data_IF_399726160498
#
_entry.id   IF_399726160498
#
_cell.length_a   1.000
_cell.length_b   1.000
_cell.length_c   1.000
_cell.angle_alpha   90.00
_cell.angle_beta   90.00
_cell.angle_gamma   90.00
#
_symmetry.space_group_name_H-M   'P 1'
#
loop_
_entity.id
_entity.type
_entity.pdbx_description
1 polymer ?
#
# COMPACT_ATOMS: atom_id res chain seq x y z
N UNK A 1 -21.56 -30.48 -41.45
CA UNK A 1 -22.06 -28.99 -41.50
C UNK A 1 -23.47 -29.10 -39.98
N UNK A 2 -23.49 -28.80 -39.31
CA UNK A 2 -24.18 -27.94 -38.11
C UNK A 2 -24.28 -28.89 -37.05
N UNK A 3 -23.78 -28.27 -35.98
CA UNK A 3 -23.83 -28.05 -34.54
C UNK A 3 -25.01 -27.92 -34.26
N UNK A 4 -25.89 -28.25 -33.10
CA UNK A 4 -25.57 -27.67 -31.69
C UNK A 4 -26.39 -28.37 -30.74
N UNK A 5 -25.96 -28.03 -29.74
CA UNK A 5 -26.22 -29.28 -27.70
C UNK A 5 -26.28 -28.28 -26.71
N UNK A 6 -27.89 -28.10 -26.64
CA UNK A 6 -27.82 -27.95 -24.95
C UNK A 6 -28.18 -26.11 -24.84
N UNK A 7 -29.54 -26.07 -24.12
CA UNK A 7 -30.14 -26.09 -22.54
C UNK A 7 -29.19 -25.60 -21.46
N UNK A 8 -29.73 -24.86 -20.41
CA UNK A 8 -30.29 -24.62 -19.33
C UNK A 8 -30.78 -23.00 -18.77
N UNK A 9 -32.39 -22.97 -18.82
CA UNK A 9 -32.81 -22.78 -17.60
C UNK A 9 -32.10 -22.17 -16.28
N UNK A 10 -32.76 -21.43 -15.17
CA UNK A 10 -33.00 -21.49 -14.13
C UNK A 10 -32.41 -20.27 -13.04
N UNK A 11 -33.03 -19.54 -12.58
CA UNK A 11 -33.94 -19.33 -11.51
C UNK A 11 -33.63 -18.39 -10.48
N UNK A 12 -33.86 -17.25 -10.25
CA UNK A 12 -35.19 -16.78 -9.00
C UNK A 12 -34.04 -16.24 -7.79
N UNK A 13 -34.73 -15.72 -7.10
CA UNK A 13 -34.60 -15.52 -4.97
C UNK A 13 -33.42 -13.99 -4.97
N UNK A 14 -34.22 -12.67 -4.51
CA UNK A 14 -35.06 -12.65 -3.52
C UNK A 14 -33.78 -12.47 -2.62
N UNK A 15 -35.05 -11.36 -1.53
CA UNK A 15 -34.94 -11.05 -0.03
C UNK A 15 -33.47 -10.15 0.59
N UNK A 16 -33.08 -9.62 1.28
CA UNK A 16 -33.42 -8.85 2.13
C UNK A 16 -32.64 -8.16 2.64
N UNK A 17 -32.97 -6.90 3.44
CA UNK A 17 -33.12 -6.55 4.86
C UNK A 17 -32.04 -7.29 5.62
N UNK A 18 -31.63 -5.52 6.77
CA UNK A 18 -31.97 -4.92 7.32
C UNK A 18 -31.40 -4.12 8.07
N UNK A 19 -31.50 -3.15 8.80
CA UNK A 19 -31.45 -2.43 10.51
C UNK A 19 -30.01 -2.41 10.98
N UNK A 20 -30.04 -0.77 11.19
CA UNK A 20 -29.42 -0.41 12.75
C UNK A 20 -28.86 -1.06 13.59
N UNK A 21 -28.37 -0.70 14.55
CA UNK A 21 -28.14 -0.67 15.85
C UNK A 21 -27.80 0.72 16.58
N UNK A 22 -28.34 1.68 17.24
CA UNK A 22 -27.85 2.49 17.94
C UNK A 22 -27.62 2.46 19.71
N UNK A 23 -27.07 2.80 20.48
CA UNK A 23 -26.90 2.65 22.11
C UNK A 23 -25.62 3.64 22.24
N UNK A 24 -25.66 4.60 23.01
CA UNK A 24 -26.57 5.07 23.74
C UNK A 24 -25.95 4.95 25.26
N UNK A 25 -25.22 5.53 26.11
CA UNK A 25 -25.12 6.20 27.45
C UNK A 25 -23.96 5.38 28.50
N UNK A 26 -23.18 5.92 29.44
CA UNK A 26 -23.70 5.64 30.71
C UNK A 26 -22.05 6.49 31.36
N UNK A 27 -22.57 7.34 32.06
CA UNK A 27 -22.49 8.22 33.24
C UNK A 27 -20.98 8.23 34.07
N UNK A 28 -20.20 8.69 34.10
CA UNK A 28 -19.87 9.27 35.77
C UNK A 28 -19.27 7.73 36.91
N UNK A 29 -18.31 8.66 37.52
CA UNK A 29 -17.93 8.05 38.87
C UNK A 29 -16.42 7.21 39.45
N UNK A 30 -15.73 7.97 39.78
CA UNK A 30 -14.71 7.92 40.72
C UNK A 30 -14.71 5.71 41.74
N UNK A 31 -13.68 5.58 41.82
CA UNK A 31 -13.28 4.71 43.06
C UNK A 31 -11.94 5.11 43.08
N UNK A 32 -11.36 5.62 44.17
CA UNK A 32 -10.14 5.85 44.45
C UNK A 32 -9.63 4.80 45.32
N UNK A 33 -9.11 3.49 44.75
CA UNK A 33 -8.12 2.86 44.89
C UNK A 33 -6.89 3.14 45.73
N UNK A 34 -6.64 3.80 47.18
CA UNK A 34 -5.35 3.73 47.29
C UNK A 34 -4.95 1.92 48.11
N UNK A 35 -4.00 1.82 47.62
CA UNK A 35 -2.82 0.63 48.13
C UNK A 35 -1.69 0.70 47.73
N UNK A 36 -1.11 1.43 47.93
CA UNK A 36 0.49 0.37 48.33
C UNK A 36 1.63 0.32 46.92
N UNK A 37 1.80 1.39 46.56
CA UNK A 37 2.61 1.70 45.43
C UNK A 37 4.08 1.99 46.19
N UNK A 38 4.80 1.18 46.65
CA UNK A 38 5.85 1.09 46.77
C UNK A 38 6.54 2.14 45.53
N UNK A 39 7.48 2.28 45.42
CA UNK A 39 8.18 2.14 44.25
C UNK A 39 8.88 0.80 44.39
N UNK A 40 8.72 0.19 43.26
CA UNK A 40 9.32 -1.54 42.86
C UNK A 40 10.30 -1.06 42.33
N UNK A 41 12.07 -0.31 42.72
CA UNK A 41 12.97 -0.42 41.87
C UNK A 41 13.28 -0.99 40.70
N UNK A 42 13.89 -0.66 39.59
CA UNK A 42 14.09 -1.10 38.66
C UNK A 42 14.47 -2.49 38.93
N UNK A 43 13.39 -3.23 38.22
CA UNK A 43 13.97 -4.95 38.39
C UNK A 43 15.14 -5.04 37.22
N UNK A 44 15.78 -6.46 37.50
CA UNK A 44 16.82 -6.71 36.88
C UNK A 44 16.52 -6.93 35.51
N UNK A 45 15.67 -6.95 35.07
CA UNK A 45 15.25 -7.06 33.62
C UNK A 45 15.70 -5.56 32.99
N UNK A 46 15.00 -4.37 33.55
CA UNK A 46 14.79 -3.18 32.89
C UNK A 46 16.33 -2.40 33.21
N UNK A 47 17.38 -2.54 34.21
CA UNK A 47 18.41 -2.86 34.14
C UNK A 47 19.63 -3.18 33.00
N UNK A 48 18.71 -3.92 32.36
CA UNK A 48 20.18 -4.45 30.76
C UNK A 48 19.65 -3.53 29.74
N UNK A 49 20.96 -3.16 29.43
CA UNK A 49 20.85 -3.05 27.93
C UNK A 49 19.68 -3.98 26.79
N UNK A 50 18.95 -2.19 26.57
CA UNK A 50 18.01 -3.23 25.20
C UNK A 50 18.67 -3.85 24.18
N UNK A 51 18.63 -4.90 23.65
CA UNK A 51 18.61 -6.03 22.27
C UNK A 51 18.07 -5.07 21.26
N UNK A 52 18.61 -5.12 20.25
CA UNK A 52 18.42 -4.42 19.17
C UNK A 52 17.64 -5.33 18.27
N UNK A 53 17.37 -6.41 18.38
CA UNK A 53 16.96 -7.53 17.63
C UNK A 53 15.96 -7.66 19.03
N UNK A 54 15.60 -7.45 19.71
CA UNK A 54 14.73 -8.13 20.23
C UNK A 54 13.20 -7.67 19.68
N UNK A 55 12.36 -9.09 19.66
CA UNK A 55 10.43 -8.59 19.26
C UNK A 55 10.13 -8.32 17.90
N UNK A 56 11.84 -8.73 16.71
CA UNK A 56 12.04 -8.14 15.47
C UNK A 56 10.47 -9.45 14.65
N UNK A 57 9.77 -10.30 14.66
CA UNK A 57 8.80 -11.33 14.27
C UNK A 57 7.82 -11.02 15.04
N UNK A 58 8.02 -10.21 16.18
CA UNK A 58 6.62 -10.33 17.41
C UNK A 58 5.30 -9.66 16.45
N UNK A 59 5.21 -9.00 15.59
CA UNK A 59 4.36 -8.25 15.12
C UNK A 59 3.82 -9.12 14.19
N UNK A 60 4.32 -10.35 13.33
CA UNK A 60 4.16 -10.76 12.14
C UNK A 60 3.82 -12.57 13.21
N UNK A 61 3.79 -12.80 14.24
CA UNK A 61 3.35 -13.84 15.02
C UNK A 61 2.44 -13.50 15.41
N UNK A 62 1.51 -12.85 15.95
CA UNK A 62 0.23 -12.43 17.27
C UNK A 62 -0.48 -11.54 16.85
N UNK A 63 -1.91 -11.86 16.09
CA UNK A 63 -2.78 -10.96 16.75
C UNK A 63 -4.07 -11.37 15.40
N UNK A 64 -5.51 -10.01 15.48
CA UNK A 64 -6.63 -10.12 14.39
C UNK A 64 -5.38 -9.41 13.39
N UNK A 65 -4.02 -8.62 13.49
CA UNK A 65 -3.47 -8.37 12.17
C UNK A 65 -2.93 -9.28 11.00
N UNK A 66 -2.56 -10.33 11.82
CA UNK A 66 -2.11 -11.72 10.76
C UNK A 66 -3.44 -12.24 10.29
N UNK A 67 -4.25 -12.43 11.12
CA UNK A 67 -5.42 -13.00 10.65
C UNK A 67 -6.17 -11.76 9.46
N UNK A 68 -6.30 -10.64 9.48
CA UNK A 68 -6.79 -9.80 8.59
C UNK A 68 -5.35 -9.95 7.18
N UNK A 69 -4.44 -9.49 7.71
CA UNK A 69 -3.33 -9.95 6.06
C UNK A 69 -3.44 -11.51 5.71
N UNK A 70 -4.12 -12.21 6.30
CA UNK A 70 -4.24 -13.53 5.81
C UNK A 70 -5.41 -13.73 4.47
N UNK A 71 -6.85 -12.78 5.31
CA UNK A 71 -7.86 -13.14 4.51
C UNK A 71 -7.54 -11.84 3.39
N UNK A 72 -6.80 -10.72 3.69
CA UNK A 72 -6.66 -10.19 2.36
C UNK A 72 -5.54 -10.53 1.21
N UNK A 73 -4.21 -11.13 1.78
CA UNK A 73 -3.51 -11.66 0.81
C UNK A 73 -3.45 -13.47 0.50
N UNK A 74 -4.34 -13.83 1.40
CA UNK A 74 -4.33 -15.41 1.34
C UNK A 74 -5.11 -15.93 -0.27
N UNK A 75 -6.35 -14.81 -0.60
CA UNK A 75 -7.25 -15.08 -1.78
C UNK A 75 -5.91 -15.89 -2.84
N UNK A 76 -6.73 -16.29 -3.94
CA UNK A 76 -6.45 -17.13 -4.45
C UNK A 76 -5.42 -16.11 -6.38
N UNK A 77 -5.72 -14.83 -5.73
CA UNK A 77 -5.40 -13.78 -6.98
C UNK A 77 -3.24 -13.84 -6.55
N UNK A 78 -3.26 -13.93 -5.57
CA UNK A 78 -1.96 -14.06 -5.22
C UNK A 78 -1.16 -15.26 -4.83
N UNK A 79 -1.94 -16.20 -5.17
CA UNK A 79 -1.27 -17.56 -4.51
C UNK A 79 -0.39 -18.07 -5.74
N UNK A 80 0.47 -18.74 -6.02
CA UNK A 80 1.71 -18.98 -6.95
C UNK A 80 0.98 -20.01 -7.69
N UNK A 81 0.33 -19.54 -9.26
CA UNK A 81 0.16 -21.13 -9.66
C UNK A 81 1.07 -21.91 -10.40
N UNK A 82 1.09 -23.12 -10.81
CA UNK A 82 2.17 -23.97 -11.32
C UNK A 82 2.32 -24.03 -12.34
N UNK A 83 0.76 -22.73 -13.51
CA UNK A 83 1.71 -22.60 -15.10
C UNK A 83 1.93 -21.52 -15.02
N UNK A 84 2.62 -20.68 -14.13
CA UNK A 84 2.48 -19.20 -14.16
C UNK A 84 3.91 -18.88 -14.75
N UNK A 85 4.20 -18.05 -15.87
CA UNK A 85 5.35 -18.02 -16.51
C UNK A 85 5.88 -17.12 -16.02
N UNK A 86 7.07 -17.00 -16.59
CA UNK A 86 7.75 -15.17 -16.20
C UNK A 86 6.90 -14.37 -17.18
N UNK A 87 6.94 -12.77 -17.30
CA UNK A 87 6.56 -12.21 -17.20
C UNK A 87 7.65 -11.37 -18.46
N UNK A 88 6.43 -11.66 -20.06
CA UNK A 88 7.16 -11.25 -21.24
C UNK A 88 6.27 -9.91 -21.92
N UNK A 89 6.90 -9.04 -22.70
CA UNK A 89 6.69 -8.00 -22.77
C UNK A 89 5.94 -8.59 -24.24
N UNK A 90 4.82 -7.77 -24.43
CA UNK A 90 4.30 -7.92 -26.09
C UNK A 90 5.19 -6.37 -26.74
N UNK A 91 4.93 -7.09 -28.47
CA UNK A 91 4.97 -5.68 -29.19
C UNK A 91 3.97 -4.35 -28.94
N UNK A 92 3.81 -3.49 -28.23
CA UNK A 92 3.10 -2.67 -27.94
C UNK A 92 3.05 -1.65 -29.30
N UNK A 93 1.82 -1.49 -29.70
CA UNK A 93 1.52 -0.35 -30.91
C UNK A 93 1.73 1.11 -30.33
N UNK A 94 1.75 2.05 -31.41
CA UNK A 94 1.75 3.19 -31.09
C UNK A 94 0.89 3.85 -30.23
N UNK A 95 0.79 4.76 -29.19
CA UNK A 95 -0.26 5.51 -28.86
C UNK A 95 -0.71 6.13 -29.96
N UNK A 96 -2.10 6.09 -29.78
CA UNK A 96 -3.41 6.71 -30.80
C UNK A 96 -4.19 7.62 -30.06
N UNK A 97 -3.61 8.88 -30.78
CA UNK A 97 -4.56 9.85 -29.91
C UNK A 97 -6.15 9.96 -30.67
N UNK A 98 -7.51 10.45 -29.98
CA UNK A 98 -8.55 11.23 -30.76
C UNK A 98 -7.90 12.34 -31.33
N UNK A 99 -9.04 12.97 -32.10
CA UNK A 99 -8.85 13.95 -33.29
C UNK A 99 -8.79 15.26 -32.48
N UNK A 100 -9.26 15.39 -31.13
CA UNK A 100 -9.89 16.49 -30.33
C UNK A 100 -9.12 16.38 -29.03
N UNK A 101 -8.00 15.63 -29.26
CA UNK A 101 -6.69 15.74 -27.61
C UNK A 101 -5.91 16.87 -27.66
N UNK A 102 -5.87 17.69 -29.08
CA UNK A 102 -5.14 18.81 -28.89
C UNK A 102 -5.86 20.10 -29.43
N UNK A 103 -7.16 19.59 -29.15
CA UNK A 103 -8.33 20.63 -29.23
C UNK A 103 -8.62 21.60 -27.85
N UNK A 104 -8.35 22.62 -27.86
CA UNK A 104 -8.66 23.23 -26.59
C UNK A 104 -9.86 22.95 -26.00
N UNK A 105 -9.36 22.09 -24.93
CA UNK A 105 -10.77 21.88 -24.09
C UNK A 105 -11.33 23.47 -24.04
N UNK A 106 -12.61 23.47 -23.96
CA UNK A 106 -13.75 24.56 -23.64
C UNK A 106 -13.30 24.89 -22.70
N UNK A 107 -13.25 26.04 -22.47
CA UNK A 107 -13.15 27.19 -21.53
C UNK A 107 -14.04 27.17 -21.19
N UNK A 108 -15.01 26.67 -20.76
CA UNK A 108 -16.34 26.42 -19.92
C UNK A 108 -15.78 27.07 -18.40
N UNK A 109 -15.07 28.53 -18.12
CA UNK A 109 -15.07 29.14 -17.40
C UNK A 109 -16.01 29.57 -16.24
N UNK A 110 -16.35 28.56 -15.73
CA UNK A 110 -17.21 28.96 -14.27
C UNK A 110 -16.43 28.01 -13.44
N UNK A 111 -15.23 27.98 -12.65
CA UNK A 111 -14.95 26.79 -11.47
C UNK A 111 -14.34 26.35 -11.66
N UNK A 112 -13.02 25.73 -12.07
CA UNK A 112 -11.95 24.55 -11.33
C UNK A 112 -10.65 25.47 -11.17
N UNK A 113 -10.78 26.19 -10.52
CA UNK A 113 -9.02 26.80 -9.98
C UNK A 113 -8.08 25.46 -9.10
N UNK A 114 -7.19 24.54 -10.38
CA UNK A 114 -6.30 23.50 -9.21
C UNK A 114 -4.97 24.49 -9.23
N UNK A 115 -4.51 25.02 -8.14
CA UNK A 115 -3.48 26.08 -8.00
C UNK A 115 -2.36 25.23 -8.38
N UNK A 116 -1.36 25.70 -9.23
CA UNK A 116 -0.36 25.72 -9.71
C UNK A 116 0.78 26.59 -10.08
N UNK A 117 0.19 27.05 -8.75
CA UNK A 117 1.72 27.96 -8.20
C UNK A 117 2.66 27.73 -7.56
N UNK A 118 3.21 26.49 -8.19
CA UNK A 118 4.47 26.13 -6.99
C UNK A 118 5.99 25.52 -8.06
N UNK A 119 6.44 26.26 -8.82
CA UNK A 119 7.34 26.75 -8.52
C UNK A 119 8.59 27.02 -9.86
N UNK A 120 8.26 28.31 -10.17
CA UNK A 120 8.99 29.12 -10.72
C UNK A 120 10.66 28.64 -9.80
N UNK A 121 11.55 28.32 -9.83
CA UNK A 121 12.83 28.37 -9.44
C UNK A 121 13.90 28.35 -10.30
N UNK A 122 14.00 29.46 -11.08
CA UNK A 122 15.42 29.77 -11.51
C UNK A 122 16.15 28.93 -12.11
N UNK A 123 16.42 29.01 -13.44
CA UNK A 123 17.86 28.37 -14.31
C UNK A 123 18.73 29.31 -14.33
N UNK A 124 19.93 28.63 -13.50
CA UNK A 124 21.17 29.04 -13.32
C UNK A 124 22.28 28.28 -13.71
N UNK A 125 22.28 27.97 -14.98
CA UNK A 125 23.14 27.62 -15.71
C UNK A 125 24.86 27.56 -14.92
N UNK A 126 25.52 26.88 -14.16
CA UNK A 126 26.68 27.29 -14.14
C UNK A 126 27.86 25.75 -13.98
N UNK A 127 28.52 25.41 -14.78
CA UNK A 127 28.72 24.07 -14.94
C UNK A 127 29.57 23.98 -13.89
N UNK A 128 29.62 22.73 -12.91
CA UNK A 128 30.58 22.47 -12.20
C UNK A 128 31.81 21.63 -12.60
N UNK A 129 33.26 21.64 -11.96
CA UNK A 129 34.48 21.09 -12.64
C UNK A 129 34.02 19.97 -12.75
N UNK A 130 34.61 19.39 -13.58
CA UNK A 130 34.73 17.99 -14.20
C UNK A 130 35.72 17.14 -12.90
N UNK A 131 35.38 16.29 -12.18
CA UNK A 131 36.19 15.51 -11.40
C UNK A 131 36.62 14.63 -12.28
N UNK A 132 38.10 14.20 -12.31
CA UNK A 132 38.92 13.28 -13.15
C UNK A 132 38.59 11.86 -12.45
N UNK A 133 38.45 10.75 -12.46
CA UNK A 133 38.19 10.10 -11.77
C UNK A 133 39.50 9.17 -11.94
N UNK A 134 40.22 8.82 -10.44
CA UNK A 134 41.60 7.84 -11.04
C UNK A 134 41.33 7.01 -11.78
N UNK A 135 41.76 6.73 -13.02
CA UNK A 135 41.88 5.38 -14.02
C UNK A 135 42.81 4.40 -12.76
N UNK A 136 41.70 3.60 -12.35
CA UNK A 136 42.22 2.29 -11.58
C UNK A 136 43.13 1.25 -12.83
N UNK A 137 44.05 0.44 -11.97
CA UNK A 137 45.24 0.24 -12.90
C UNK A 137 44.53 -1.50 -12.41
N UNK A 138 44.57 -1.70 -13.48
CA UNK A 138 44.11 -3.51 -14.33
C UNK A 138 45.56 -4.46 -13.45
N UNK A 139 45.04 -4.95 -12.91
CA UNK A 139 45.12 -6.00 -12.17
C UNK A 139 46.53 -7.29 -12.66
N UNK A 140 47.68 -7.05 -12.49
CA UNK A 140 48.94 -8.04 -13.58
C UNK A 140 48.32 -9.34 -13.92
N UNK A 141 48.46 -10.03 -15.04
CA UNK A 141 47.94 -11.26 -15.03
C UNK A 141 48.80 -12.70 -14.42
N UNK A 142 48.46 -13.67 -13.91
CA UNK A 142 48.91 -14.65 -12.97
C UNK A 142 50.06 -15.39 -14.05
#
# INVERSE_FOLDING_TARGET
>A
MAEEEKEVEKMMGDEGSTEESSGEDSSEESEAVSSDDEPKGPTVAAQRAPRITAGRRMSALVGEAQEQDEEFYGGDMWREDANDSEYSTEPEAKDKFDSDFNESESSSDEEAVHDVDRVKRRKSNKPKPKVQRPLRKKPAPR
#
